data_IF_976121291112
#
_entry.id   IF_976121291112
#
_cell.length_a   1.000
_cell.length_b   1.000
_cell.length_c   1.000
_cell.angle_alpha   90.00
_cell.angle_beta   90.00
_cell.angle_gamma   90.00
#
_symmetry.space_group_name_H-M   'P 1'
#
loop_
_entity.id
_entity.type
_entity.pdbx_description
1 polymer ?
#
# COMPACT_ATOMS: atom_id res chain seq x y z
N UNK A 1 11.89 -16.36 40.98
CA UNK A 1 12.72 -15.27 40.17
C UNK A 1 11.46 -14.44 39.67
N UNK A 2 11.46 -13.10 40.09
CA UNK A 2 9.80 -12.14 39.28
C UNK A 2 10.08 -11.42 38.69
N UNK A 3 9.59 -12.31 37.49
CA UNK A 3 9.25 -11.87 36.30
C UNK A 3 8.25 -10.64 36.27
N UNK A 4 8.38 -9.39 37.00
CA UNK A 4 7.70 -8.08 36.73
C UNK A 4 7.47 -7.38 35.39
N UNK A 5 6.76 -7.62 35.04
CA UNK A 5 6.54 -6.67 33.82
C UNK A 5 7.12 -5.13 33.44
N UNK A 6 7.53 -4.62 32.61
CA UNK A 6 8.18 -3.55 32.68
C UNK A 6 7.38 -2.43 33.16
N UNK A 7 7.70 -1.51 34.02
CA UNK A 7 6.38 -0.47 33.96
C UNK A 7 6.38 0.53 33.10
N UNK A 8 5.38 0.89 33.01
CA UNK A 8 4.90 1.94 31.58
C UNK A 8 5.73 3.07 31.73
N UNK A 9 6.54 3.61 30.69
CA UNK A 9 7.12 4.90 30.74
C UNK A 9 5.92 6.17 31.23
N UNK A 10 5.90 6.78 31.97
CA UNK A 10 4.70 7.34 32.40
C UNK A 10 5.75 9.38 31.92
N UNK A 11 5.05 9.76 31.24
CA UNK A 11 5.63 11.07 30.83
C UNK A 11 4.25 12.15 31.30
N UNK A 12 5.48 12.92 31.89
CA UNK A 12 4.71 14.71 32.31
C UNK A 12 4.98 15.42 31.83
N UNK A 13 3.94 15.82 30.96
CA UNK A 13 4.39 17.14 30.27
C UNK A 13 3.32 18.02 30.38
N UNK A 14 3.45 19.59 29.70
CA UNK A 14 3.12 20.75 30.25
C UNK A 14 2.03 21.52 28.32
N UNK A 15 0.86 21.07 28.35
CA UNK A 15 0.38 21.90 27.74
C UNK A 15 0.78 22.92 26.88
N UNK A 16 0.65 22.93 25.53
CA UNK A 16 0.35 24.26 24.73
C UNK A 16 -1.15 24.40 24.45
N UNK A 17 -1.62 25.53 24.38
CA UNK A 17 -2.88 25.30 23.48
C UNK A 17 -3.70 25.31 22.53
N UNK A 18 -4.47 24.19 22.59
CA UNK A 18 -4.73 23.64 21.41
C UNK A 18 -5.65 22.05 21.43
N UNK A 19 -5.81 21.29 20.53
CA UNK A 19 -6.37 19.80 20.56
C UNK A 19 -5.50 18.90 21.60
N UNK A 20 -5.79 17.91 22.15
CA UNK A 20 -4.99 16.91 23.09
C UNK A 20 -4.45 16.28 22.32
N UNK A 21 -4.88 15.58 21.24
CA UNK A 21 -4.41 14.45 20.08
C UNK A 21 -3.50 15.19 19.88
N UNK A 22 -3.39 16.48 19.44
CA UNK A 22 -2.13 17.29 18.84
C UNK A 22 -1.19 17.71 19.23
N UNK A 23 -1.44 18.15 20.73
CA UNK A 23 -0.50 18.26 21.70
C UNK A 23 0.19 17.38 22.14
N UNK A 24 -0.33 16.49 22.61
CA UNK A 24 0.57 15.03 22.94
C UNK A 24 1.21 14.72 22.23
N UNK A 25 0.84 14.57 20.88
CA UNK A 25 1.26 13.87 19.62
C UNK A 25 2.65 14.84 19.19
N UNK A 26 2.66 16.27 19.61
CA UNK A 26 3.78 17.56 19.50
C UNK A 26 4.61 17.18 20.46
N UNK A 27 4.57 16.50 21.92
CA UNK A 27 4.94 16.83 23.13
C UNK A 27 6.09 15.39 23.40
N UNK A 28 4.90 14.40 22.79
CA UNK A 28 5.68 13.15 23.33
C UNK A 28 6.74 12.03 21.74
N UNK A 29 6.68 12.87 20.89
CA UNK A 29 7.05 12.51 19.43
C UNK A 29 5.96 10.86 19.16
N UNK A 30 4.96 10.53 19.97
CA UNK A 30 4.22 9.50 19.20
C UNK A 30 3.10 10.43 18.05
N UNK A 31 2.37 9.58 17.39
CA UNK A 31 1.62 9.86 16.50
C UNK A 31 0.04 9.97 16.34
N UNK A 32 -0.62 11.30 16.21
CA UNK A 32 -1.84 11.46 16.68
C UNK A 32 -2.74 9.76 16.69
N UNK A 33 -2.72 9.36 15.96
CA UNK A 33 -3.29 7.87 15.44
C UNK A 33 -3.53 6.92 17.04
N UNK A 34 -1.62 7.08 17.24
CA UNK A 34 -1.76 6.52 18.71
C UNK A 34 -2.10 7.21 19.59
N UNK A 35 -1.65 8.50 20.18
CA UNK A 35 -2.55 9.46 21.32
C UNK A 35 -4.31 9.09 21.20
N UNK A 36 -4.11 8.94 20.27
CA UNK A 36 -5.98 8.72 19.98
C UNK A 36 -6.06 7.09 21.15
N UNK A 37 -6.15 6.30 20.64
CA UNK A 37 -5.74 5.31 20.96
C UNK A 37 -5.61 5.14 22.35
N UNK A 38 -4.60 5.64 22.65
CA UNK A 38 -3.82 6.03 24.29
C UNK A 38 -4.95 6.39 25.25
N UNK A 39 -5.85 8.10 24.68
CA UNK A 39 -6.76 8.82 24.79
C UNK A 39 -7.92 7.69 25.33
N UNK A 40 -8.35 7.01 24.55
CA UNK A 40 -9.15 5.98 24.67
C UNK A 40 -9.38 4.92 25.12
N UNK A 41 -7.94 4.36 25.52
CA UNK A 41 -7.86 3.24 26.70
C UNK A 41 -7.25 3.77 28.10
N UNK A 42 -7.40 5.41 28.31
CA UNK A 42 -7.59 5.78 29.29
C UNK A 42 -5.75 6.17 30.21
N UNK A 43 -5.08 6.36 29.20
CA UNK A 43 -3.71 6.49 29.17
C UNK A 43 -3.05 7.86 29.39
N UNK A 44 -4.46 8.76 29.07
CA UNK A 44 -3.88 10.38 29.22
C UNK A 44 -4.82 11.21 30.06
N UNK A 45 -4.19 11.54 31.04
CA UNK A 45 -4.65 12.40 31.96
C UNK A 45 -4.30 13.76 31.67
N UNK A 46 -5.29 14.92 32.40
CA UNK A 46 -5.12 16.29 31.53
C UNK A 46 -5.51 16.71 33.38
N UNK A 47 -4.80 16.90 34.13
CA UNK A 47 -4.79 17.97 35.64
C UNK A 47 -5.12 16.63 36.30
N UNK A 48 -4.65 15.11 35.96
CA UNK A 48 -4.98 14.28 37.29
C UNK A 48 -6.05 13.28 36.90
N UNK A 49 -7.27 14.39 35.73
CA UNK A 49 -8.34 13.72 35.55
C UNK A 49 -8.27 12.83 33.51
N UNK A 50 -8.61 11.57 33.94
CA UNK A 50 -8.74 10.63 32.63
C UNK A 50 -9.80 11.29 31.52
N UNK A 51 -8.35 11.47 30.55
CA UNK A 51 -9.61 12.16 29.06
C UNK A 51 -9.88 11.63 28.58
N UNK A 52 -11.40 11.61 28.53
CA UNK A 52 -12.60 11.24 27.43
C UNK A 52 -12.41 11.35 25.81
N UNK A 53 -11.70 12.28 25.28
CA UNK A 53 -12.12 12.78 24.33
C UNK A 53 -10.44 13.12 23.17
N UNK A 54 -10.66 12.82 21.96
CA UNK A 54 -9.11 12.90 21.93
C UNK A 54 -8.97 14.48 21.32
N UNK A 55 -10.30 15.27 21.30
CA UNK A 55 -10.40 16.30 20.51
C UNK A 55 -10.81 17.61 21.63
N UNK A 56 -10.50 17.03 22.69
CA UNK A 56 -10.54 18.25 24.31
C UNK A 56 -9.57 19.49 24.01
N UNK A 57 -10.46 20.75 24.20
CA UNK A 57 -9.64 21.80 24.06
C UNK A 57 -8.87 22.08 24.78
N UNK A 58 -7.21 22.32 25.11
CA UNK A 58 -6.80 22.29 26.02
C UNK A 58 -5.98 24.09 26.07
N UNK A 59 -6.23 24.92 27.05
CA UNK A 59 -6.08 26.17 27.35
C UNK A 59 -4.42 26.42 27.27
N UNK A 60 -3.93 25.64 27.76
CA UNK A 60 -2.35 25.97 27.63
C UNK A 60 -2.01 25.89 29.08
N UNK A 61 -0.81 25.36 29.28
CA UNK A 61 -0.57 25.26 30.97
C UNK A 61 -1.03 23.96 32.00
N UNK A 62 -2.27 23.32 31.41
CA UNK A 62 -2.25 22.22 31.87
C UNK A 62 -1.04 20.96 32.14
N UNK A 63 -1.38 20.26 33.34
CA UNK A 63 -0.23 18.80 33.43
C UNK A 63 -0.92 18.24 32.97
N UNK A 64 -0.42 17.35 31.97
CA UNK A 64 -0.86 16.08 30.59
C UNK A 64 -0.03 15.14 32.09
N UNK A 65 -0.25 14.15 32.22
CA UNK A 65 -0.15 12.49 32.36
C UNK A 65 -0.05 11.44 31.31
N UNK A 66 0.83 11.04 31.37
CA UNK A 66 0.87 10.12 29.66
C UNK A 66 1.22 8.76 30.03
N UNK A 67 0.55 7.92 30.45
CA UNK A 67 1.15 6.27 30.48
C UNK A 67 1.64 5.73 29.37
N UNK A 68 2.40 5.76 28.85
CA UNK A 68 2.93 5.38 27.32
C UNK A 68 2.99 3.63 27.67
N UNK A 69 1.78 3.30 26.57
CA UNK A 69 2.11 1.69 27.11
C UNK A 69 2.82 0.99 26.59
N UNK A 70 3.18 -0.12 27.19
CA UNK A 70 4.81 -0.36 26.25
C UNK A 70 3.78 -0.68 24.92
N UNK A 71 5.07 -0.96 23.64
CA UNK A 71 4.49 -0.90 22.65
C UNK A 71 3.67 -2.33 22.66
N UNK A 72 2.43 -2.08 22.07
CA UNK A 72 1.16 -3.38 21.56
C UNK A 72 2.81 -4.10 21.09
N UNK A 73 2.88 -5.37 21.60
CA UNK A 73 3.78 -6.33 20.70
C UNK A 73 2.91 -7.02 19.56
N UNK A 74 3.28 -5.81 18.67
CA UNK A 74 2.55 -6.06 17.43
C UNK A 74 3.02 -7.02 16.05
N UNK A 75 3.67 -8.09 17.45
CA UNK A 75 4.17 -9.10 16.98
C UNK A 75 3.19 -10.13 16.12
N UNK A 76 3.53 -9.41 14.45
CA UNK A 76 3.03 -9.79 13.47
C UNK A 76 3.40 -11.48 13.28
N UNK A 77 2.75 -12.62 13.68
CA UNK A 77 2.51 -13.71 13.94
C UNK A 77 2.95 -14.60 12.47
N UNK A 78 4.29 -14.82 12.39
CA UNK A 78 4.33 -16.27 10.93
C UNK A 78 3.05 -17.00 10.65
N UNK A 79 3.27 -16.96 9.85
CA UNK A 79 2.16 -18.12 9.23
C UNK A 79 3.04 -18.72 7.88
N UNK A 80 2.65 -19.87 7.90
CA UNK A 80 3.12 -21.30 6.65
C UNK A 80 2.14 -21.04 5.48
N UNK A 81 1.81 -19.85 4.83
CA UNK A 81 0.95 -19.46 3.34
C UNK A 81 2.17 -20.01 2.47
N UNK A 82 2.05 -20.61 1.41
CA UNK A 82 2.76 -20.40 0.26
C UNK A 82 2.85 -19.11 -0.63
N UNK A 83 4.17 -19.12 -0.74
CA UNK A 83 4.44 -18.21 -1.66
C UNK A 83 5.10 -18.31 -2.98
N UNK A 84 4.50 -17.88 -4.49
CA UNK A 84 5.04 -17.71 -5.59
C UNK A 84 6.18 -16.95 -5.75
N UNK A 85 7.57 -17.67 -5.45
CA UNK A 85 8.87 -17.02 -5.32
C UNK A 85 9.53 -17.00 -6.70
N UNK A 86 9.32 -15.17 -7.19
CA UNK A 86 9.83 -15.41 -9.00
C UNK A 86 11.80 -15.01 -8.39
N UNK A 87 12.09 -15.12 -7.41
CA UNK A 87 13.48 -14.24 -6.99
C UNK A 87 14.28 -14.40 -5.55
N UNK A 88 15.13 -14.19 -4.83
CA UNK A 88 15.61 -14.54 -3.79
C UNK A 88 17.21 -15.08 -3.81
N UNK A 89 17.41 -13.74 -3.19
CA UNK A 89 18.85 -14.03 -2.56
C UNK A 89 19.10 -13.58 -1.27
N UNK A 90 20.13 -13.76 -0.67
CA UNK A 90 20.97 -12.84 0.88
C UNK A 90 20.30 -11.77 1.06
N UNK A 91 19.67 -10.98 -0.01
CA UNK A 91 19.55 -9.55 0.67
C UNK A 91 17.58 -9.23 -0.26
N UNK A 92 17.38 -9.56 -0.82
CA UNK A 92 16.19 -9.23 -0.99
C UNK A 92 15.27 -10.72 -1.25
N UNK A 93 13.89 -10.74 -1.58
CA UNK A 93 12.95 -11.84 -2.33
C UNK A 93 11.97 -10.72 -3.10
N UNK A 94 11.66 -11.15 -4.27
CA UNK A 94 10.40 -11.10 -4.84
C UNK A 94 9.78 -12.16 -5.16
N UNK A 95 8.56 -11.77 -5.23
CA UNK A 95 7.40 -12.69 -5.14
C UNK A 95 6.02 -12.38 -6.22
N UNK A 96 5.48 -13.27 -6.54
CA UNK A 96 4.05 -12.89 -7.03
C UNK A 96 3.12 -12.78 -6.28
N UNK A 97 2.70 -11.64 -5.70
CA UNK A 97 1.50 -11.60 -5.08
C UNK A 97 0.02 -12.43 -5.41
N UNK A 98 -0.24 -13.37 -5.03
CA UNK A 98 -1.62 -13.01 -5.29
C UNK A 98 -2.50 -12.35 -4.99
N UNK A 99 -4.12 -11.97 -5.68
CA UNK A 99 -5.22 -11.40 -5.40
C UNK A 99 -5.80 -11.61 -4.25
N UNK A 100 -6.22 -10.93 -3.32
CA UNK A 100 -7.15 -11.36 -1.92
C UNK A 100 -6.27 -11.04 -0.90
N UNK A 101 -4.69 -11.29 -1.08
CA UNK A 101 -3.65 -10.97 -0.11
C UNK A 101 -3.34 -9.76 0.42
N UNK A 102 -3.16 -9.34 1.46
CA UNK A 102 -3.08 -7.94 1.79
C UNK A 102 -1.62 -7.85 1.71
N UNK A 103 -0.73 -7.17 1.65
CA UNK A 103 0.80 -6.72 2.20
C UNK A 103 1.25 -6.72 3.57
N UNK A 104 0.83 -5.89 3.98
CA UNK A 104 0.70 -5.97 5.44
C UNK A 104 -0.37 -5.73 6.56
N UNK A 105 -0.09 -5.79 7.78
CA UNK A 105 -1.60 -6.10 8.30
C UNK A 105 -2.01 -4.41 8.57
N UNK A 106 -3.23 -4.65 8.72
CA UNK A 106 -3.97 -3.28 8.71
C UNK A 106 -5.16 -3.58 10.09
N UNK A 107 -5.75 -2.59 10.47
CA UNK A 107 -7.18 -2.34 11.09
C UNK A 107 -7.92 -3.41 10.48
N UNK A 108 -8.29 -4.51 10.84
CA UNK A 108 -9.45 -5.36 10.76
C UNK A 108 -8.62 -6.35 10.03
N UNK A 109 -7.74 -6.91 9.95
CA UNK A 109 -6.31 -7.60 9.10
C UNK A 109 -5.06 -7.70 9.80
N UNK A 110 -5.04 -9.10 10.37
CA UNK A 110 -3.82 -9.34 11.12
C UNK A 110 -3.35 -10.32 11.08
N UNK A 111 -4.12 -11.15 10.28
CA UNK A 111 -3.32 -13.09 9.87
C UNK A 111 -3.50 -12.63 7.78
N UNK A 112 -3.04 -13.74 7.72
CA UNK A 112 -2.64 -13.83 6.04
C UNK A 112 -2.48 -13.35 5.52
N UNK A 113 -1.45 -11.82 5.70
CA UNK A 113 -0.87 -11.03 5.15
C UNK A 113 0.56 -11.51 4.13
N UNK A 114 1.03 -10.94 3.68
CA UNK A 114 2.34 -11.07 2.93
C UNK A 114 3.48 -11.28 3.81
N UNK A 115 2.94 -10.14 4.87
CA UNK A 115 4.26 -9.68 5.88
C UNK A 115 4.38 -11.30 7.14
N UNK A 116 3.02 -11.91 7.50
CA UNK A 116 2.85 -13.06 7.74
C UNK A 116 3.63 -14.27 7.47
N UNK A 117 3.19 -14.44 6.46
CA UNK A 117 3.99 -15.66 5.19
C UNK A 117 5.02 -15.74 5.04
N UNK A 118 6.08 -14.13 4.76
CA UNK A 118 7.63 -13.92 4.72
C UNK A 118 8.17 -14.73 6.38
N UNK A 119 7.21 -13.99 7.40
CA UNK A 119 7.61 -14.22 8.64
C UNK A 119 7.81 -15.68 8.94
N UNK A 120 6.61 -16.23 8.47
CA UNK A 120 6.95 -18.14 8.35
C UNK A 120 8.00 -18.59 7.26
N UNK A 121 8.46 -17.85 6.91
CA UNK A 121 9.44 -18.80 5.64
C UNK A 121 11.01 -18.10 6.24
N UNK A 122 11.10 -16.89 6.60
CA UNK A 122 12.63 -16.53 7.20
C UNK A 122 12.47 -15.21 7.99
N UNK A 123 13.87 -15.49 8.58
CA UNK A 123 14.11 -14.09 9.41
C UNK A 123 13.83 -12.87 8.81
N UNK A 124 12.75 -11.90 8.81
CA UNK A 124 13.23 -10.74 8.49
C UNK A 124 13.70 -9.65 9.59
N UNK A 125 14.24 -8.32 8.92
CA UNK A 125 15.14 -7.61 10.15
C UNK A 125 13.95 -7.12 10.99
N UNK A 126 14.35 -7.68 12.05
CA UNK A 126 14.11 -7.05 13.60
C UNK A 126 14.29 -5.46 13.31
N UNK A 127 13.62 -5.04 13.02
CA UNK A 127 14.35 -3.13 13.47
C UNK A 127 13.11 -2.22 13.80
N UNK A 128 13.59 -1.17 14.78
CA UNK A 128 13.54 -0.03 15.41
C UNK A 128 13.79 0.74 13.59
N UNK A 129 12.86 1.23 13.11
CA UNK A 129 13.54 1.97 11.95
C UNK A 129 12.23 2.08 10.91
N UNK A 130 11.35 0.17 10.82
CA UNK A 130 10.70 0.23 9.99
C UNK A 130 9.30 0.33 10.50
N UNK A 131 9.05 0.94 11.99
CA UNK A 131 7.99 1.28 12.49
C UNK A 131 7.46 3.28 11.84
N UNK A 132 6.73 2.65 10.57
CA UNK A 132 6.23 3.78 10.03
C UNK A 132 4.98 4.19 10.51
N UNK A 133 4.09 5.56 10.53
CA UNK A 133 3.02 5.82 11.14
C UNK A 133 1.64 4.94 11.10
N UNK A 134 1.90 4.02 10.26
CA UNK A 134 1.21 2.89 10.42
C UNK A 134 1.68 1.33 10.78
N UNK A 135 2.41 0.87 11.68
CA UNK A 135 2.61 -0.10 12.35
C UNK A 135 3.98 -0.44 11.88
N UNK A 136 4.10 -1.91 12.25
CA UNK A 136 5.53 -2.20 12.07
C UNK A 136 5.32 -3.43 10.28
N UNK A 137 6.21 -2.79 9.70
CA UNK A 137 6.20 -3.57 8.14
C UNK A 137 7.50 -4.24 7.80
N UNK A 138 8.73 -5.07 8.32
CA UNK A 138 9.39 -5.62 8.11
C UNK A 138 9.91 -5.64 6.37
N UNK A 139 11.28 -5.22 6.06
CA UNK A 139 11.28 -5.22 4.51
C UNK A 139 10.68 -4.76 3.43
N UNK A 140 9.62 -4.10 3.77
CA UNK A 140 8.56 -3.76 3.20
C UNK A 140 8.77 -2.13 2.55
N UNK A 141 9.79 -2.48 1.60
CA UNK A 141 9.71 -1.14 0.66
C UNK A 141 8.43 -0.19 -0.33
N UNK A 142 7.34 -0.95 -1.14
CA UNK A 142 6.84 -0.59 -1.73
C UNK A 142 4.95 -1.65 -1.06
N UNK A 143 4.29 -1.28 -1.56
CA UNK A 143 2.56 -2.31 -1.88
C UNK A 143 2.14 -2.46 -2.93
N UNK A 144 1.74 -3.32 -3.06
CA UNK A 144 0.30 -3.89 -3.81
C UNK A 144 -1.21 -3.45 -3.45
N UNK A 145 -1.94 -3.17 -3.65
CA UNK A 145 -3.88 -3.02 -3.01
C UNK A 145 -4.21 -4.70 -3.36
N UNK A 146 -5.34 -4.87 -2.04
CA UNK A 146 -5.05 -6.60 -1.49
C UNK A 146 -5.64 -6.99 -2.54
N UNK A 147 -6.00 -6.56 -3.78
CA UNK A 147 -6.81 -7.37 -4.91
C UNK A 147 -6.30 -7.33 -5.99
N UNK A 148 -4.76 -6.16 -6.47
CA UNK A 148 -3.79 -6.04 -7.13
C UNK A 148 -2.89 -7.65 -6.84
N UNK A 149 -2.67 -8.61 -7.84
CA UNK A 149 -1.63 -9.19 -8.08
C UNK A 149 -0.47 -8.81 -8.67
N UNK A 150 0.55 -9.75 -8.40
CA UNK A 150 2.05 -9.32 -9.33
C UNK A 150 2.80 -9.20 -8.52
N UNK A 151 4.11 -9.11 -8.84
CA UNK A 151 5.07 -8.86 -8.60
C UNK A 151 5.46 -7.52 -7.17
N UNK A 152 5.95 -8.21 -6.42
CA UNK A 152 6.22 -7.04 -5.09
C UNK A 152 7.80 -7.57 -4.54
N UNK A 153 8.42 -6.94 -4.00
CA UNK A 153 9.47 -6.77 -3.93
C UNK A 153 9.85 -6.61 -2.07
N UNK A 154 10.60 -7.37 -0.95
CA UNK A 154 10.93 -7.46 0.39
C UNK A 154 11.68 -7.36 0.42
N UNK A 155 12.74 -6.65 1.25
CA UNK A 155 14.28 -6.41 1.62
C UNK A 155 14.39 -7.59 2.43
N UNK A 156 15.44 -8.47 2.70
CA UNK A 156 15.69 -9.27 3.81
C UNK A 156 16.37 -8.57 4.86
N UNK A 157 17.63 -7.75 4.77
CA UNK A 157 18.04 -6.70 5.44
C UNK A 157 18.21 -5.57 5.37
N UNK A 158 18.96 -4.57 6.60
CA UNK A 158 18.25 -3.51 6.68
C UNK A 158 19.40 -2.32 5.80
N UNK A 159 20.45 -2.58 5.36
CA UNK A 159 20.98 -1.94 4.03
C UNK A 159 20.03 -2.14 2.88
N UNK A 160 19.59 -3.72 2.39
CA UNK A 160 19.37 -3.54 1.64
C UNK A 160 17.62 -2.76 1.40
N UNK A 161 16.99 -2.61 2.35
CA UNK A 161 15.78 -1.92 2.63
C UNK A 161 16.07 -0.53 2.24
N UNK A 162 17.34 0.49 3.04
CA UNK A 162 17.05 1.20 2.71
C UNK A 162 17.59 1.65 1.34
N UNK A 163 18.07 0.59 0.15
CA UNK A 163 18.77 1.42 -1.10
C UNK A 163 18.06 0.87 -1.59
N UNK A 164 16.96 -0.15 -1.58
CA UNK A 164 15.42 0.14 -2.20
C UNK A 164 14.55 1.10 -1.98
N UNK A 165 14.55 1.17 -0.90
CA UNK A 165 13.64 2.65 -0.33
C UNK A 165 14.05 4.03 -0.65
N UNK A 166 15.46 4.31 -1.23
CA UNK A 166 15.96 5.34 -1.98
C UNK A 166 15.68 5.01 -3.49
N UNK A 167 15.94 3.74 -4.11
CA UNK A 167 15.54 3.71 -5.37
C UNK A 167 13.89 3.94 -5.30
N UNK A 168 12.99 3.67 -4.64
CA UNK A 168 11.66 3.67 -4.90
C UNK A 168 11.78 5.34 -4.71
N UNK A 169 11.73 5.75 -3.84
CA UNK A 169 11.84 7.40 -3.28
C UNK A 169 12.11 8.46 -4.59
N UNK A 170 13.43 7.58 -5.46
CA UNK A 170 14.35 9.08 -6.32
C UNK A 170 13.78 8.33 -7.65
N UNK A 171 12.88 7.58 -8.10
CA UNK A 171 12.40 6.43 -8.80
C UNK A 171 12.88 6.22 -9.78
N UNK A 172 13.66 5.82 -8.96
CA UNK A 172 14.93 4.74 -9.98
C UNK A 172 14.46 2.95 -10.40
N UNK A 173 13.42 3.12 -10.02
CA UNK A 173 12.52 1.59 -10.60
C UNK A 173 11.44 1.97 -11.23
N UNK A 174 11.53 0.84 -12.73
CA UNK A 174 10.17 0.92 -13.63
C UNK A 174 9.39 -0.08 -12.85
N UNK A 175 8.15 0.13 -13.14
CA UNK A 175 6.69 -0.18 -13.02
C UNK A 175 6.17 -0.77 -13.79
N UNK A 176 5.80 -1.67 -14.42
CA UNK A 176 4.80 -1.89 -15.08
C UNK A 176 3.72 -3.38 -14.97
N UNK A 177 2.12 -2.35 -15.15
CA UNK A 177 0.99 -3.13 -14.93
C UNK A 177 0.14 -3.54 -16.21
N UNK A 178 -0.42 -4.36 -15.75
CA UNK A 178 -1.77 -4.64 -17.27
C UNK A 178 -3.03 -4.23 -16.43
N UNK A 179 -3.92 -4.01 -17.35
CA UNK A 179 -5.13 -3.93 -16.51
C UNK A 179 -6.05 -4.04 -17.85
N UNK A 180 -7.33 -4.25 -17.25
CA UNK A 180 -8.55 -4.18 -18.66
C UNK A 180 -9.42 -2.76 -17.60
N UNK A 181 -8.99 -2.33 -19.06
CA UNK A 181 -10.27 -0.80 -18.27
C UNK A 181 -11.74 -1.01 -19.30
N UNK A 182 -12.68 -0.63 -18.61
CA UNK A 182 -13.48 0.16 -19.07
C UNK A 182 -14.31 1.11 -19.79
N UNK A 183 -14.12 0.95 -21.15
CA UNK A 183 -14.10 2.58 -21.87
C UNK A 183 -13.33 2.34 -23.17
N UNK A 184 -13.49 3.29 -23.76
CA UNK A 184 -13.35 3.43 -25.46
C UNK A 184 -11.66 4.54 -25.20
N UNK A 185 -10.84 3.98 -25.78
CA UNK A 185 -9.56 5.03 -25.78
C UNK A 185 -9.83 5.79 -27.32
N UNK A 186 -10.11 7.21 -27.27
CA UNK A 186 -10.33 7.56 -28.29
C UNK A 186 -9.59 7.24 -29.48
N UNK A 187 -7.90 7.36 -29.40
CA UNK A 187 -7.12 7.97 -30.06
C UNK A 187 -5.90 6.33 -30.45
N UNK A 188 -6.49 5.48 -29.76
CA UNK A 188 -5.89 4.56 -29.61
C UNK A 188 -4.09 4.77 -29.15
N UNK A 189 -3.85 5.71 -28.30
CA UNK A 189 -2.84 6.40 -27.84
C UNK A 189 -2.28 6.17 -26.80
N UNK A 190 -1.28 6.44 -26.60
CA UNK A 190 -0.53 6.43 -25.18
C UNK A 190 -0.87 7.68 -24.29
N UNK A 191 -1.69 7.74 -22.86
CA UNK A 191 -2.08 9.04 -22.53
C UNK A 191 -1.41 9.22 -21.37
N UNK A 192 -0.33 10.27 -21.15
CA UNK A 192 -0.14 10.49 -19.92
C UNK A 192 -0.84 11.19 -18.69
N UNK A 193 -1.26 10.87 -17.62
CA UNK A 193 -2.09 11.43 -16.61
C UNK A 193 -1.17 11.79 -15.07
N UNK A 194 -1.09 13.64 -15.27
CA UNK A 194 -0.06 14.23 -14.64
C UNK A 194 -1.15 14.81 -13.67
N UNK A 195 -1.72 14.29 -12.42
CA UNK A 195 -2.76 14.71 -12.15
C UNK A 195 -2.60 13.90 -10.44
N UNK A 196 -2.58 15.38 -9.85
CA UNK A 196 -2.27 14.41 -8.05
C UNK A 196 -3.44 13.91 -7.42
N UNK A 197 -3.44 13.39 -6.73
CA UNK A 197 -3.85 12.46 -5.44
C UNK A 197 -4.38 12.76 -4.13
N UNK A 198 -4.96 12.85 -3.34
CA UNK A 198 -5.21 12.97 -2.43
C UNK A 198 -6.20 12.27 -1.61
N UNK A 199 -6.40 12.04 -0.42
CA UNK A 199 -7.75 11.23 0.46
C UNK A 199 -9.21 12.01 -0.06
N UNK A 200 -10.12 11.26 -0.27
CA UNK A 200 -11.78 11.85 -0.97
C UNK A 200 -12.14 12.16 0.66
N UNK A 201 -12.52 13.65 0.49
CA UNK A 201 -13.21 14.68 1.70
C UNK A 201 -14.16 13.85 2.61
N UNK A 202 -14.94 12.73 2.33
CA UNK A 202 -16.35 12.45 2.79
C UNK A 202 -15.80 10.75 2.42
N UNK A 203 -15.29 10.04 1.82
CA UNK A 203 -15.49 8.56 1.96
C UNK A 203 -13.80 8.30 2.05
N UNK A 204 -13.39 7.76 3.56
CA UNK A 204 -12.08 7.73 3.75
C UNK A 204 -11.31 6.83 3.49
N UNK A 205 -12.10 5.95 2.68
CA UNK A 205 -11.27 4.88 2.53
C UNK A 205 -10.58 4.83 0.67
N UNK A 206 -11.36 5.84 0.15
CA UNK A 206 -11.22 6.15 -0.93
C UNK A 206 -9.68 7.24 -1.31
N UNK A 207 -9.23 7.24 -2.41
CA UNK A 207 -8.97 8.31 -2.77
C UNK A 207 -9.48 9.31 -4.00
N UNK A 208 -8.67 10.41 -4.42
CA UNK A 208 -9.58 10.83 -5.47
C UNK A 208 -8.21 12.09 -6.14
N UNK A 209 -8.41 12.60 -7.39
CA UNK A 209 -7.56 13.52 -7.82
C UNK A 209 -7.92 14.96 -7.59
N UNK A 210 -6.87 15.43 -6.70
CA UNK A 210 -7.12 16.73 -5.94
C UNK A 210 -7.18 16.28 -4.65
N UNK A 211 -8.29 15.45 -4.26
CA UNK A 211 -8.44 15.33 -2.89
C UNK A 211 -8.22 15.83 -2.02
N UNK A 212 -8.32 15.86 -0.40
CA UNK A 212 -7.08 16.41 0.83
C UNK A 212 -5.60 15.61 1.32
N UNK A 213 -4.81 16.95 1.04
CA UNK A 213 -3.60 16.55 1.20
C UNK A 213 -2.97 16.04 -0.21
N UNK A 214 -3.15 16.39 -1.65
CA UNK A 214 -3.12 15.84 -3.08
C UNK A 214 -1.41 16.17 -3.09
N UNK A 215 -0.75 14.97 -3.48
CA UNK A 215 0.37 14.23 -3.85
C UNK A 215 0.48 14.48 -5.62
N UNK A 216 1.76 14.50 -6.14
CA UNK A 216 2.14 14.52 -7.57
C UNK A 216 1.59 12.85 -7.47
N UNK A 217 1.42 12.53 -9.00
CA UNK A 217 1.08 11.30 -9.14
C UNK A 217 1.07 11.55 -10.87
N UNK A 218 1.58 10.71 -11.54
CA UNK A 218 2.26 10.68 -13.13
C UNK A 218 1.95 9.11 -13.45
N UNK A 219 1.28 8.71 -14.00
CA UNK A 219 1.21 7.52 -14.52
C UNK A 219 0.54 7.16 -16.54
N UNK A 220 1.92 7.16 -17.16
CA UNK A 220 1.75 7.05 -18.41
C UNK A 220 0.57 5.40 -18.67
N UNK A 221 -0.22 5.07 -19.79
CA UNK A 221 -0.93 4.31 -19.96
C UNK A 221 -0.80 4.31 -21.57
N UNK A 222 -0.98 3.00 -21.94
CA UNK A 222 -0.97 2.27 -23.42
C UNK A 222 -1.70 1.58 -23.49
N UNK A 223 -2.97 1.60 -24.38
CA UNK A 223 -3.98 1.02 -25.14
C UNK A 223 -3.32 -0.19 -26.23
N UNK A 224 -3.71 -1.40 -25.80
CA UNK A 224 -2.98 -2.22 -26.28
C UNK A 224 -3.75 -3.34 -27.20
N UNK A 225 -5.19 -3.15 -27.11
CA UNK A 225 -6.14 -3.26 -27.83
C UNK A 225 -7.27 -3.59 -26.92
N UNK A 226 -8.74 -3.46 -27.93
CA UNK A 226 -9.95 -2.97 -27.32
C UNK A 226 -10.94 -4.31 -27.94
N UNK A 227 -12.05 -4.25 -27.00
CA UNK A 227 -13.16 -5.61 -27.49
C UNK A 227 -14.25 -4.94 -26.71
N UNK A 228 -15.39 -5.08 -27.37
CA UNK A 228 -16.96 -5.15 -27.03
C UNK A 228 -16.77 -6.10 -26.00
N UNK A 229 -17.85 -5.82 -25.11
CA UNK A 229 -18.09 -6.88 -24.64
C UNK A 229 -19.56 -6.60 -25.07
N UNK A 230 -20.38 -8.23 -24.78
CA UNK A 230 -22.08 -8.48 -25.05
C UNK A 230 -23.00 -7.46 -24.75
N UNK A 231 -22.65 -6.52 -24.34
CA UNK A 231 -23.24 -5.27 -24.18
C UNK A 231 -23.28 -3.96 -24.60
N UNK A 232 -22.37 -3.68 -25.93
CA UNK A 232 -21.92 -2.65 -26.25
C UNK A 232 -21.44 -1.73 -26.00
N UNK A 233 -20.78 -2.50 -24.58
CA UNK A 233 -19.62 -1.22 -23.79
C UNK A 233 -18.13 -2.04 -24.50
N UNK A 234 -17.17 -0.60 -24.95
CA UNK A 234 -15.65 -1.15 -24.99
C UNK A 234 -15.00 -1.37 -24.06
N UNK A 235 -14.03 -2.57 -23.68
CA UNK A 235 -13.02 -3.10 -22.87
C UNK A 235 -11.86 -2.94 -23.29
N UNK A 236 -10.99 -2.29 -22.77
CA UNK A 236 -9.49 -2.07 -23.38
C UNK A 236 -8.42 -2.96 -22.60
N UNK A 237 -7.59 -3.52 -22.92
CA UNK A 237 -6.39 -4.20 -22.44
C UNK A 237 -5.30 -2.84 -22.36
N UNK A 238 -4.92 -2.77 -20.84
CA UNK A 238 -3.97 -1.28 -20.96
C UNK A 238 -2.93 -1.66 -20.58
N UNK A 239 -1.63 -1.23 -20.64
CA UNK A 239 -0.64 -1.11 -20.34
C UNK A 239 -0.07 0.14 -19.46
N UNK A 240 0.09 0.09 -18.53
CA UNK A 240 0.24 1.17 -17.17
C UNK A 240 1.89 0.96 -16.32
N UNK A 241 1.98 2.40 -16.87
CA UNK A 241 3.46 2.49 -16.08
C UNK A 241 3.65 3.49 -15.23
N UNK A 242 3.53 3.55 -13.98
CA UNK A 242 3.18 4.64 -12.77
C UNK A 242 4.47 4.97 -12.82
N UNK A 243 4.89 6.31 -12.63
CA UNK A 243 5.92 7.02 -12.50
C UNK A 243 6.22 7.27 -10.63
N UNK A 244 5.07 7.25 -10.11
CA UNK A 244 4.88 7.43 -8.70
C UNK A 244 4.07 6.49 -8.26
N UNK A 245 4.49 6.32 -6.74
CA UNK A 245 3.59 5.32 -6.26
C UNK A 245 2.51 5.40 -5.21
N UNK A 246 1.07 6.10 -5.40
CA UNK A 246 -0.12 6.84 -4.80
C UNK A 246 -0.83 5.12 -4.37
N UNK A 247 -1.56 5.08 -3.19
CA UNK A 247 -2.82 4.32 -2.64
C UNK A 247 -3.50 4.78 -3.77
N UNK A 248 -4.24 3.54 -4.70
CA UNK A 248 -4.98 3.50 -5.70
C UNK A 248 -4.49 3.88 -7.08
N UNK A 249 -3.23 4.38 -7.03
CA UNK A 249 -3.39 5.51 -8.38
C UNK A 249 -3.63 4.73 -9.52
N UNK A 250 -3.50 3.65 -9.80
CA UNK A 250 -4.28 3.37 -11.12
C UNK A 250 -5.65 3.51 -11.22
N UNK A 251 -6.14 3.23 -10.40
CA UNK A 251 -7.53 2.84 -10.48
C UNK A 251 -8.05 4.21 -10.15
N UNK A 252 -7.60 4.94 -9.58
CA UNK A 252 -7.98 6.71 -9.72
C UNK A 252 -7.61 7.57 -10.98
N UNK A 253 -6.17 7.31 -11.82
CA UNK A 253 -6.33 7.69 -12.91
C UNK A 253 -6.97 7.12 -13.95
N UNK A 254 -7.00 6.08 -14.15
CA UNK A 254 -8.06 4.90 -15.11
C UNK A 254 -9.81 5.53 -14.56
N UNK A 255 -9.98 5.63 -13.56
CA UNK A 255 -11.59 5.93 -13.11
C UNK A 255 -11.45 7.81 -13.80
N UNK A 256 -10.59 8.52 -13.65
CA UNK A 256 -10.42 10.03 -13.72
C UNK A 256 -10.47 10.62 -15.22
N UNK A 257 -10.19 9.25 -16.25
CA UNK A 257 -10.09 8.76 -17.53
C UNK A 257 -11.23 8.73 -17.84
N UNK A 258 -12.40 8.73 -17.17
CA UNK A 258 -13.77 8.01 -17.38
C UNK A 258 -13.51 6.42 -18.28
N UNK A 259 -12.54 5.44 -17.73
CA UNK A 259 -12.27 4.22 -18.31
C UNK A 259 -11.82 3.62 -16.71
N UNK A 260 -12.68 2.82 -15.55
CA UNK A 260 -12.26 2.22 -14.94
C UNK A 260 -11.76 1.29 -14.80
N UNK A 261 -10.90 0.46 -13.91
CA UNK A 261 -10.65 -0.63 -14.23
C UNK A 261 -11.93 -1.71 -14.10
N UNK A 262 -11.80 -2.91 -15.03
CA UNK A 262 -13.03 -3.70 -15.06
C UNK A 262 -13.14 -5.01 -13.69
N UNK A 263 -14.15 -4.87 -13.18
CA UNK A 263 -14.65 -5.64 -11.67
C UNK A 263 -14.07 -4.50 -10.58
N UNK A 264 -13.37 -3.21 -10.50
CA UNK A 264 -13.18 -2.41 -10.06
C UNK A 264 -14.32 -1.80 -8.85
N UNK A 265 -14.85 -2.53 -7.79
CA UNK A 265 -16.26 -2.28 -6.84
C UNK A 265 -15.76 -0.69 -6.22
N UNK A 266 -14.86 -0.08 -6.43
CA UNK A 266 -14.70 1.01 -5.31
C UNK A 266 -14.88 2.24 -6.34
N UNK A 267 -14.02 1.84 -7.78
CA UNK A 267 -13.66 3.57 -9.03
C UNK A 267 -14.53 3.09 -9.68
N UNK A 268 -15.06 1.64 -9.92
CA UNK A 268 -15.88 1.48 -11.34
C UNK A 268 -17.56 0.84 -10.70
N UNK A 269 -17.27 -0.52 -11.67
CA UNK A 269 -18.83 -1.58 -11.42
C UNK A 269 -18.42 -2.97 -11.06
N UNK A 270 -18.76 -3.65 -10.12
CA UNK A 270 -18.83 -5.25 -10.40
C UNK A 270 -18.66 -5.85 -11.89
N UNK A 271 -18.18 -6.63 -12.41
CA UNK A 271 -18.21 -7.56 -13.53
C UNK A 271 -18.56 -8.67 -13.35
N UNK A 272 -19.26 -9.79 -14.18
CA UNK A 272 -19.23 -11.32 -14.14
C UNK A 272 -17.93 -11.92 -14.96
N UNK A 273 -16.97 -10.79 -15.15
CA UNK A 273 -16.09 -11.39 -16.20
C UNK A 273 -15.06 -11.51 -15.10
N UNK A 274 -14.91 -10.81 -13.82
CA UNK A 274 -13.91 -10.83 -12.83
C UNK A 274 -14.57 -10.24 -11.94
N UNK A 275 -13.90 -11.27 -10.65
CA UNK A 275 -14.59 -11.13 -9.17
C UNK A 275 -13.63 -9.59 -8.40
N UNK A 276 -12.60 -9.26 -8.74
CA UNK A 276 -11.79 -8.27 -8.61
C UNK A 276 -11.45 -7.22 -9.87
N UNK A 277 -10.78 -5.97 -9.36
CA UNK A 277 -10.18 -5.38 -10.13
C UNK A 277 -9.46 -5.65 -11.07
N UNK A 278 -9.46 -6.08 -12.67
CA UNK A 278 -8.63 -6.42 -13.06
C UNK A 278 -7.15 -6.09 -13.55
N UNK A 279 -6.61 -5.66 -12.80
CA UNK A 279 -4.87 -5.00 -12.55
C UNK A 279 -3.88 -6.23 -11.99
N UNK A 280 -2.76 -5.96 -12.74
CA UNK A 280 -1.58 -6.70 -12.48
C UNK A 280 -0.42 -6.25 -12.37
N UNK A 281 0.54 -6.48 -11.35
CA UNK A 281 2.24 -5.99 -11.31
C UNK A 281 2.88 -6.77 -11.89
N UNK A 282 2.71 -6.71 -13.40
CA UNK A 282 3.42 -7.81 -14.22
C UNK A 282 4.89 -7.84 -14.40
N UNK A 283 5.53 -6.72 -14.56
CA UNK A 283 7.07 -6.07 -14.49
C UNK A 283 7.63 -5.11 -13.36
N UNK A 284 8.76 -5.39 -12.65
CA UNK A 284 8.99 -4.74 -11.94
C UNK A 284 11.01 -4.37 -12.01
N UNK A 285 11.41 -3.40 -13.01
CA UNK A 285 12.60 -3.57 -12.41
C UNK A 285 13.46 -2.72 -11.23
N UNK A 286 14.33 -3.11 -11.09
CA UNK A 286 15.34 -2.46 -9.69
C UNK A 286 16.22 -2.58 -9.57
N UNK A 287 17.07 -1.50 -9.63
CA UNK A 287 19.18 -1.59 -9.23
C UNK A 287 19.08 -2.64 -8.04
N UNK A 288 19.85 -3.81 -8.32
CA UNK A 288 19.80 -4.84 -7.03
C UNK A 288 20.51 -4.00 -6.15
N UNK A 289 20.11 -4.08 -4.49
CA UNK A 289 21.02 -3.19 -3.46
C UNK A 289 22.03 -3.64 -3.09
N UNK A 290 22.81 -4.31 -3.63
CA UNK A 290 24.26 -4.87 -2.84
C UNK A 290 25.48 -4.09 -4.36
N UNK A 291 24.64 -4.83 -5.77
CA UNK A 291 25.62 -5.27 -7.16
C UNK A 291 24.96 -3.84 -7.71
N UNK A 292 24.03 -2.78 -7.72
CA UNK A 292 23.45 -2.16 -8.23
C UNK A 292 22.85 -1.85 -10.13
N UNK A 293 23.61 -3.70 -10.08
CA UNK A 293 22.87 -4.34 -11.28
C UNK A 293 21.19 -4.16 -11.77
N UNK A 294 21.06 -3.81 -12.57
CA UNK A 294 19.49 -3.78 -12.92
C UNK A 294 18.68 -5.22 -12.82
N UNK A 295 17.62 -5.28 -11.62
CA UNK A 295 17.16 -6.60 -11.46
C UNK A 295 15.81 -7.12 -12.15
N UNK A 296 15.53 -7.32 -13.32
CA UNK A 296 14.19 -7.78 -14.31
C UNK A 296 13.45 -8.40 -13.36
N UNK A 297 12.28 -8.42 -13.23
CA UNK A 297 11.37 -9.17 -12.22
C UNK A 297 9.92 -9.57 -13.05
N UNK A 298 9.50 -10.65 -13.25
CA UNK A 298 7.96 -11.15 -14.11
C UNK A 298 7.30 -11.58 -13.50
N UNK A 299 5.96 -11.30 -13.15
CA UNK A 299 4.87 -12.29 -12.93
C UNK A 299 3.82 -12.61 -13.69
N UNK A 300 3.88 -13.92 -13.90
CA UNK A 300 2.80 -14.30 -15.40
C UNK A 300 1.78 -13.61 -15.17
N UNK A 301 0.57 -13.45 -16.61
CA UNK A 301 -0.47 -13.32 -16.27
C UNK A 301 -1.48 -13.75 -15.64
N UNK A 302 -2.20 -13.23 -14.49
CA UNK A 302 -2.97 -14.79 -13.59
C UNK A 302 -4.28 -15.09 -14.45
N UNK A 303 -4.59 -15.95 -14.21
CA UNK A 303 -5.69 -16.53 -15.62
C UNK A 303 -7.13 -15.63 -15.24
N UNK A 304 -7.38 -15.91 -13.64
CA UNK A 304 -8.14 -14.59 -14.53
C UNK A 304 -8.46 -13.26 -14.94
N UNK A 305 -7.56 -12.89 -15.38
CA UNK A 305 -7.51 -11.30 -16.14
C UNK A 305 -7.52 -11.92 -17.57
N UNK A 306 -6.50 -13.43 -17.54
CA UNK A 306 -6.37 -14.04 -18.99
C UNK A 306 -7.86 -14.68 -19.84
N UNK A 307 -8.51 -15.40 -18.51
CA UNK A 307 -9.89 -15.88 -19.24
C UNK A 307 -11.13 -14.60 -19.10
N UNK A 308 -11.28 -13.43 -18.58
CA UNK A 308 -11.72 -12.43 -18.75
C UNK A 308 -11.61 -11.80 -20.11
N UNK A 309 -10.50 -11.72 -20.25
CA UNK A 309 -9.84 -11.21 -21.77
C UNK A 309 -10.25 -12.19 -23.20
N UNK A 310 -10.03 -13.25 -23.07
CA UNK A 310 -10.12 -14.46 -24.03
C UNK A 310 -11.39 -14.70 -24.37
N UNK A 311 -12.57 -14.39 -23.03
CA UNK A 311 -14.02 -14.29 -23.10
C UNK A 311 -14.79 -13.10 -23.81
N UNK A 312 -14.13 -12.51 -24.44
CA UNK A 312 -14.11 -11.06 -25.40
C UNK A 312 -13.81 -11.43 -26.65
N UNK A 313 -13.18 -12.68 -26.71
CA UNK A 313 -12.81 -13.14 -28.12
C UNK A 313 -11.12 -11.96 -28.45
N UNK A 314 -10.85 -11.64 -27.25
CA UNK A 314 -9.35 -11.24 -27.34
C UNK A 314 -8.33 -12.00 -27.12
N UNK A 315 -7.02 -11.41 -28.11
CA UNK A 315 -5.91 -12.39 -27.93
C UNK A 315 -4.94 -11.53 -27.37
N UNK A 316 -4.00 -11.82 -26.29
CA UNK A 316 -2.66 -11.18 -25.93
C UNK A 316 -1.57 -10.53 -26.90
N UNK A 317 -1.62 -10.05 -27.22
CA UNK A 317 -0.32 -8.67 -28.22
C UNK A 317 0.68 -9.61 -28.22
N UNK A 318 1.69 -9.96 -28.86
CA UNK A 318 2.66 -10.45 -28.99
C UNK A 318 3.74 -10.00 -28.13
N UNK A 319 4.69 -10.47 -27.60
CA UNK A 319 5.19 -10.31 -26.47
C UNK A 319 5.28 -9.00 -25.60
N UNK A 320 3.74 -9.29 -25.22
CA UNK A 320 3.43 -8.81 -23.66
C UNK A 320 4.05 -9.71 -22.66
N UNK A 321 4.89 -10.68 -22.91
CA UNK A 321 5.32 -11.81 -21.72
C UNK A 321 7.24 -11.12 -21.20
N UNK A 322 7.27 -10.01 -22.45
CA UNK A 322 8.65 -9.58 -22.08
C UNK A 322 8.15 -8.28 -21.65
N UNK A 323 9.76 -7.78 -20.39
CA UNK A 323 10.04 -6.65 -20.45
C UNK A 323 10.30 -5.38 -21.21
N UNK A 324 9.27 -4.72 -21.29
CA UNK A 324 9.13 -3.10 -22.35
C UNK A 324 10.56 -2.44 -22.11
#
# INVERSE_FOLDING_TARGET
>A
VNDAAPSPDRLTLTATPGRLDAVVSALSGASRSQVSAWIEAGHVQVGGVVAGKASLKLRGGEVLTVQVPPPADATVAPEQVPLDVIFEDEHLIAVNKPAGMVTHPAPGVTTGTLVNALLGRMILPEQSGFDGPDGYRPGIVHRLDKDTSGVIVVAKTVAAHARLAAAFKDRATRKTYLAIAAGAWAAQAPVNVDVPIGRHPVQRQRMTVGGAQPREAQTLFTPLDSRPDGHGRILTLVRAQPRTGRTHQLRVHLAHLGSPILGDTVYGRPSELIARQALHAQFLTIPHPVTGEALHLHAPIPDDILQAWVALGGVLPAGLEQAP
#
